data_IF_932249315850
#
_entry.id   IF_932249315850
#
_cell.length_a   1.000
_cell.length_b   1.000
_cell.length_c   1.000
_cell.angle_alpha   90.00
_cell.angle_beta   90.00
_cell.angle_gamma   90.00
#
_symmetry.space_group_name_H-M   'P 1'
#
loop_
_entity.id
_entity.type
_entity.pdbx_description
1 polymer ?
#
# COMPACT_ATOMS: atom_id res chain seq x y z
N UNK A 1 -0.72 15.69 27.24
CA UNK A 1 0.29 15.23 25.91
C UNK A 1 -0.56 15.51 25.14
N UNK A 2 0.27 16.40 23.85
CA UNK A 2 0.20 16.10 22.35
C UNK A 2 -0.17 14.89 22.23
N UNK A 3 -1.65 14.64 21.47
CA UNK A 3 -1.94 13.18 21.25
C UNK A 3 -0.72 12.87 19.84
N UNK A 4 -0.91 11.21 19.46
CA UNK A 4 0.31 10.61 18.34
C UNK A 4 -0.77 10.86 17.31
N UNK A 5 -0.56 11.41 16.40
CA UNK A 5 -0.92 11.76 14.77
C UNK A 5 -0.56 10.55 13.81
N UNK A 6 -1.30 9.58 13.46
CA UNK A 6 -1.29 8.68 12.80
C UNK A 6 -1.91 8.74 11.34
N UNK A 7 -1.12 9.19 10.29
CA UNK A 7 -1.75 9.26 8.65
C UNK A 7 -1.83 7.83 8.17
N UNK A 8 -3.06 7.76 7.49
CA UNK A 8 -3.78 6.98 6.32
C UNK A 8 -3.77 7.96 5.20
N UNK A 9 -4.10 6.95 3.91
CA UNK A 9 -4.53 7.35 2.66
C UNK A 9 -6.11 7.72 2.71
N UNK A 10 -6.85 7.51 3.17
CA UNK A 10 -8.17 8.16 2.94
C UNK A 10 -8.95 7.02 4.27
N UNK A 11 -10.10 7.58 4.82
CA UNK A 11 -11.16 6.62 6.02
C UNK A 11 -12.07 5.66 4.61
N UNK A 12 -11.79 5.52 3.43
CA UNK A 12 -12.12 4.47 3.32
C UNK A 12 -11.22 3.25 2.68
N UNK A 13 -10.19 3.66 2.99
CA UNK A 13 -8.70 3.21 2.25
C UNK A 13 -8.45 1.90 3.33
N UNK A 14 -7.97 0.52 2.22
CA UNK A 14 -7.82 -0.64 3.07
C UNK A 14 -6.80 -0.03 4.22
N UNK A 15 -5.89 0.72 3.85
CA UNK A 15 -4.58 1.50 4.76
C UNK A 15 -5.35 1.83 5.98
N UNK A 16 -6.64 2.25 6.09
CA UNK A 16 -7.55 2.93 7.35
C UNK A 16 -7.57 1.78 8.07
N UNK A 17 -8.12 0.80 7.59
CA UNK A 17 -8.74 -0.65 8.20
C UNK A 17 -7.33 -1.59 8.93
N UNK A 18 -6.39 -1.38 8.01
CA UNK A 18 -5.04 -2.04 8.67
C UNK A 18 -4.81 -1.29 9.56
N UNK A 19 -4.78 0.31 9.74
CA UNK A 19 -4.10 0.92 10.87
C UNK A 19 -5.07 0.54 11.88
N UNK A 20 -6.40 1.05 11.82
CA UNK A 20 -7.75 0.26 13.00
C UNK A 20 -7.32 -1.12 13.62
N UNK A 21 -7.40 -2.20 12.47
CA UNK A 21 -7.06 -3.71 13.42
C UNK A 21 -6.13 -3.54 13.74
N UNK A 22 -4.99 -2.74 13.82
CA UNK A 22 -3.47 -2.67 14.45
C UNK A 22 -3.66 -1.96 15.92
N UNK A 23 -4.00 -0.62 15.86
CA UNK A 23 -4.64 -0.13 17.15
C UNK A 23 -5.58 -0.75 17.54
N UNK A 24 -6.40 -1.63 17.09
CA UNK A 24 -7.24 -2.63 17.90
C UNK A 24 -6.52 -3.88 19.01
N UNK A 25 -5.10 -3.82 18.57
CA UNK A 25 -4.30 -5.15 19.07
C UNK A 25 -3.98 -4.22 20.63
N UNK A 26 -3.78 -3.06 20.81
CA UNK A 26 -3.08 -2.18 21.58
C UNK A 26 -3.98 -1.83 22.95
N UNK A 27 -3.53 -1.67 23.98
CA UNK A 27 -4.70 -1.14 24.88
C UNK A 27 -5.32 0.48 25.00
N UNK A 28 -6.25 0.01 24.91
CA UNK A 28 -7.53 0.81 25.38
C UNK A 28 -7.11 2.34 25.17
N UNK A 29 -6.52 2.46 26.25
CA UNK A 29 -6.52 4.43 26.89
C UNK A 29 -4.93 4.64 26.11
N UNK A 30 -4.12 4.00 25.32
CA UNK A 30 -3.03 4.11 24.53
C UNK A 30 -3.77 5.24 23.19
N UNK A 31 -5.23 3.44 22.73
CA UNK A 31 -5.54 4.06 21.70
C UNK A 31 -6.52 5.33 21.65
N UNK A 32 -7.24 5.95 22.89
CA UNK A 32 -8.14 7.31 23.34
C UNK A 32 -6.77 7.64 22.77
N UNK A 33 -5.56 8.03 22.35
CA UNK A 33 -4.69 9.53 22.58
C UNK A 33 -4.01 9.44 21.19
N UNK A 34 -4.43 8.41 20.19
CA UNK A 34 -4.20 8.58 18.65
C UNK A 34 -5.61 9.06 17.77
N UNK A 35 -4.74 10.17 16.81
CA UNK A 35 -5.63 10.92 16.23
C UNK A 35 -5.19 10.43 14.82
N UNK A 36 -6.26 10.08 13.91
CA UNK A 36 -6.05 9.51 12.89
C UNK A 36 -6.28 10.84 11.54
N UNK A 37 -5.11 10.76 10.92
CA UNK A 37 -5.38 11.64 9.76
C UNK A 37 -5.20 11.23 8.35
N UNK A 38 -6.23 12.02 7.23
CA UNK A 38 -5.80 11.82 5.98
C UNK A 38 -4.89 12.65 5.34
N UNK A 39 -3.80 11.88 4.93
CA UNK A 39 -2.46 12.46 4.23
C UNK A 39 -2.30 11.23 2.90
N UNK A 40 -2.06 12.10 1.33
CA UNK A 40 -1.68 11.83 0.02
C UNK A 40 -0.26 10.56 0.74
N UNK A 41 -0.36 9.76 -0.28
CA UNK A 41 1.26 8.87 0.36
C UNK A 41 2.51 9.52 0.25
N UNK A 42 2.81 10.35 -1.50
CA UNK A 42 3.69 11.56 -1.90
C UNK A 42 4.50 12.05 -0.20
N UNK A 43 3.22 12.88 0.58
CA UNK A 43 4.07 13.51 1.58
C UNK A 43 3.85 13.32 2.79
N UNK A 44 3.82 11.75 3.05
CA UNK A 44 3.83 11.03 4.55
C UNK A 44 5.26 10.83 4.71
N UNK A 45 6.21 11.19 4.03
CA UNK A 45 7.96 10.76 4.13
C UNK A 45 8.32 12.27 4.93
N UNK A 46 7.41 13.59 4.24
CA UNK A 46 7.76 14.66 4.36
C UNK A 46 7.38 14.95 5.99
N UNK A 47 6.21 14.53 6.01
CA UNK A 47 5.12 14.96 7.55
C UNK A 47 6.06 14.35 8.49
N UNK A 48 6.06 13.22 7.76
CA UNK A 48 6.83 12.49 9.21
C UNK A 48 8.49 13.45 9.32
N UNK A 49 9.20 13.68 8.80
CA UNK A 49 10.37 13.61 8.55
C UNK A 49 10.25 15.64 9.21
N UNK A 50 9.10 16.25 9.19
CA UNK A 50 9.10 17.43 9.52
C UNK A 50 7.57 17.71 10.79
N UNK A 51 7.94 16.31 11.86
CA UNK A 51 7.38 15.99 13.12
C UNK A 51 5.60 16.28 12.64
N UNK A 52 4.89 16.75 11.56
CA UNK A 52 3.87 17.15 11.47
C UNK A 52 2.61 16.05 12.09
N UNK A 53 3.52 14.28 11.35
CA UNK A 53 2.88 13.53 11.87
C UNK A 53 3.95 12.51 12.83
N UNK A 54 3.15 11.58 13.60
CA UNK A 54 3.94 10.40 14.60
C UNK A 54 4.20 9.19 13.89
N UNK A 55 3.75 8.84 12.86
CA UNK A 55 3.56 7.75 12.12
C UNK A 55 2.82 7.35 10.63
N UNK A 56 2.67 6.52 9.96
CA UNK A 56 1.76 5.98 9.26
C UNK A 56 1.41 4.91 8.74
N UNK A 57 0.46 4.74 8.25
CA UNK A 57 0.12 2.97 7.28
C UNK A 57 -0.07 3.86 5.63
N UNK A 58 0.76 2.89 4.68
CA UNK A 58 0.72 3.48 3.56
C UNK A 58 1.23 1.83 2.39
N UNK A 59 0.73 1.99 1.43
CA UNK A 59 1.35 1.02 0.54
C UNK A 59 3.00 1.14 0.58
N UNK A 60 3.59 0.38 0.03
CA UNK A 60 4.90 0.59 -0.57
C UNK A 60 5.11 1.06 -2.31
N UNK A 61 6.28 2.08 -1.94
CA UNK A 61 7.15 2.10 -1.43
C UNK A 61 7.70 2.88 -0.42
N UNK A 62 6.83 3.34 -0.21
CA UNK A 62 6.88 4.82 0.60
C UNK A 62 6.89 4.50 2.29
N UNK A 63 7.26 3.31 2.51
CA UNK A 63 6.91 3.21 4.12
C UNK A 63 8.71 2.44 3.82
N UNK A 64 9.05 2.06 2.84
CA UNK A 64 10.78 1.73 2.81
C UNK A 64 11.26 3.11 2.15
N UNK A 65 11.13 3.84 2.03
CA UNK A 65 11.54 5.29 1.58
C UNK A 65 11.83 5.76 2.78
N UNK A 66 11.22 5.72 3.89
CA UNK A 66 10.96 6.75 5.25
C UNK A 66 12.74 5.75 6.13
N UNK A 67 12.15 4.38 5.71
CA UNK A 67 13.48 4.00 6.48
C UNK A 67 14.71 4.08 5.72
N UNK A 68 15.11 4.00 4.14
CA UNK A 68 15.72 4.27 3.50
C UNK A 68 16.89 5.50 3.86
N UNK A 69 16.35 6.38 4.47
CA UNK A 69 16.27 7.98 4.90
C UNK A 69 16.52 7.75 5.86
N UNK A 70 16.41 6.32 6.87
CA UNK A 70 16.67 6.91 8.30
C UNK A 70 15.67 7.96 9.34
N UNK A 71 14.44 7.98 8.98
CA UNK A 71 13.44 8.66 9.90
C UNK A 71 12.54 7.98 10.03
N UNK A 72 12.46 6.48 9.65
CA UNK A 72 11.43 6.00 10.43
C UNK A 72 11.27 4.21 10.38
N UNK A 73 10.82 3.59 10.91
CA UNK A 73 10.69 2.20 10.80
C UNK A 73 9.67 1.45 10.58
N UNK A 74 9.87 0.09 10.06
CA UNK A 74 8.13 -0.25 10.19
C UNK A 74 8.20 -1.21 10.94
N UNK A 75 6.62 -0.99 11.55
CA UNK A 75 6.79 -1.44 13.10
C UNK A 75 5.81 -3.07 12.47
N UNK A 76 4.93 -2.94 11.97
CA UNK A 76 3.90 -3.99 11.59
C UNK A 76 3.33 -4.19 9.97
N UNK A 77 3.10 -5.25 9.36
CA UNK A 77 2.81 -5.52 8.20
C UNK A 77 1.72 -5.93 7.77
N UNK A 78 0.76 -5.76 7.22
CA UNK A 78 -0.38 -5.77 6.51
C UNK A 78 -0.59 -7.51 7.09
N UNK A 79 0.34 -8.02 6.48
CA UNK A 79 0.36 -9.47 6.21
C UNK A 79 0.31 -9.77 8.10
N UNK A 80 0.64 -9.34 8.47
CA UNK A 80 0.78 -9.99 10.14
C UNK A 80 -0.46 -9.43 10.64
N UNK A 81 -1.56 -8.25 9.93
CA UNK A 81 -2.57 -7.74 10.86
C UNK A 81 -3.75 -8.32 10.21
N UNK A 82 -4.12 -8.11 8.48
CA UNK A 82 -5.40 -8.70 8.25
C UNK A 82 -4.75 -9.71 7.04
N UNK A 83 -6.25 -10.24 6.55
CA UNK A 83 -6.12 -11.13 5.34
C UNK A 83 -5.81 -10.43 4.12
N UNK A 84 -5.19 -11.34 3.40
CA UNK A 84 -4.88 -10.91 1.54
C UNK A 84 -6.12 -10.97 0.95
N UNK A 85 -7.01 -9.41 0.72
CA UNK A 85 -7.53 -9.00 0.17
C UNK A 85 -6.65 -8.16 -0.93
N UNK A 86 -7.87 -7.56 -1.98
CA UNK A 86 -7.49 -6.76 -3.02
C UNK A 86 -7.49 -5.18 -2.60
N UNK A 87 -6.29 -4.78 -2.66
CA UNK A 87 -5.85 -3.11 -2.39
C UNK A 87 -6.72 -2.69 -3.47
N UNK A 88 -6.69 -3.28 -4.79
CA UNK A 88 -6.70 -1.85 -6.20
C UNK A 88 -7.61 -2.89 -6.87
N UNK A 89 -8.73 -2.33 -7.79
CA UNK A 89 -9.08 -3.22 -8.82
C UNK A 89 -9.33 -2.08 -9.88
N UNK A 90 -9.42 -2.70 -11.26
CA UNK A 90 -10.19 -1.67 -12.16
C UNK A 90 -11.62 -1.76 -12.10
N UNK A 91 -12.08 -0.46 -12.16
CA UNK A 91 -13.40 -0.60 -12.00
C UNK A 91 -14.01 0.44 -13.36
N UNK A 92 -15.00 0.40 -13.86
CA UNK A 92 -15.62 0.84 -15.01
C UNK A 92 -17.09 0.77 -14.86
N UNK A 93 -17.96 1.84 -15.25
CA UNK A 93 -19.58 2.06 -15.45
C UNK A 93 -19.83 1.02 -15.95
N UNK A 94 -21.45 0.08 -15.54
CA UNK A 94 -21.29 -0.98 -16.61
C UNK A 94 -21.39 -0.52 -17.77
N UNK A 95 -22.63 0.73 -18.15
CA UNK A 95 -22.76 1.43 -19.74
C UNK A 95 -21.52 1.82 -20.52
N UNK A 96 -20.78 2.03 -19.57
CA UNK A 96 -19.26 2.09 -20.48
C UNK A 96 -18.35 0.78 -21.16
N UNK A 97 -18.96 -0.36 -20.21
CA UNK A 97 -18.41 -1.73 -20.10
C UNK A 97 -19.16 -1.95 -21.94
N UNK A 98 -20.34 -2.05 -21.60
CA UNK A 98 -21.29 -2.28 -22.91
C UNK A 98 -21.10 -1.62 -24.12
N UNK A 99 -20.93 -0.23 -23.95
CA UNK A 99 -20.23 0.33 -25.57
C UNK A 99 -19.08 0.32 -25.71
N UNK A 100 -18.29 -0.35 -24.97
CA UNK A 100 -16.76 -0.42 -24.95
C UNK A 100 -16.28 -1.75 -24.97
N UNK A 101 -16.63 -2.90 -25.46
CA UNK A 101 -16.55 -4.22 -24.62
C UNK A 101 -15.27 -4.70 -25.25
N UNK A 102 -14.56 -4.25 -26.45
CA UNK A 102 -12.97 -4.78 -27.28
C UNK A 102 -12.28 -4.12 -26.00
N UNK A 103 -12.53 -2.60 -25.79
CA UNK A 103 -11.58 -1.79 -25.04
C UNK A 103 -11.57 -2.20 -23.75
N UNK A 104 -12.69 -2.50 -23.52
CA UNK A 104 -12.54 -3.12 -21.61
C UNK A 104 -11.97 -4.39 -21.32
N UNK A 105 -11.55 -5.58 -22.61
CA UNK A 105 -11.46 -6.46 -22.48
C UNK A 105 -9.67 -6.07 -22.90
N UNK A 106 -8.86 -5.30 -23.86
CA UNK A 106 -7.90 -5.32 -24.16
C UNK A 106 -7.41 -4.58 -22.85
N UNK A 107 -7.78 -3.82 -22.41
CA UNK A 107 -7.67 -2.92 -20.92
C UNK A 107 -7.20 -4.06 -19.81
N UNK A 108 -8.16 -5.12 -19.43
CA UNK A 108 -8.25 -5.80 -18.58
C UNK A 108 -7.19 -7.27 -18.94
N UNK A 109 -6.65 -7.27 -19.65
CA UNK A 109 -5.68 -8.50 -20.34
C UNK A 109 -3.85 -7.78 -20.41
N UNK A 110 -4.09 -6.26 -20.93
CA UNK A 110 -2.99 -5.70 -20.47
C UNK A 110 -2.85 -5.59 -19.44
N UNK A 111 -3.53 -5.27 -18.27
CA UNK A 111 -3.39 -5.25 -17.09
C UNK A 111 -2.87 -6.51 -15.92
N UNK A 112 -3.80 -7.30 -16.50
CA UNK A 112 -3.08 -9.23 -15.97
C UNK A 112 -2.06 -9.74 -16.68
N UNK A 113 -1.51 -8.96 -18.13
CA UNK A 113 -0.39 -9.35 -18.57
C UNK A 113 0.93 -8.50 -18.08
N UNK A 114 0.72 -7.36 -17.87
CA UNK A 114 1.41 -6.35 -16.59
C UNK A 114 1.97 -6.95 -15.29
N UNK A 115 0.63 -7.36 -14.65
CA UNK A 115 0.50 -8.41 -12.63
C UNK A 115 1.53 -9.42 -13.85
N UNK A 116 1.41 -10.05 -14.40
CA UNK A 116 2.25 -11.34 -14.62
C UNK A 116 3.34 -11.05 -14.89
N UNK A 117 3.81 -10.23 -15.79
CA UNK A 117 4.94 -10.08 -16.18
C UNK A 117 6.02 -9.44 -14.93
N UNK A 118 5.19 -8.56 -14.31
CA UNK A 118 5.89 -8.44 -12.92
C UNK A 118 6.04 -9.29 -11.70
N UNK A 119 5.53 -10.43 -11.61
CA UNK A 119 5.82 -11.13 -10.60
C UNK A 119 6.27 -12.49 -11.19
N UNK A 120 6.98 -12.53 -12.41
CA UNK A 120 7.50 -13.93 -12.69
C UNK A 120 9.40 -12.80 -13.38
N UNK A 121 8.91 -11.47 -13.52
CA UNK A 121 10.58 -10.50 -13.25
C UNK A 121 11.45 -10.97 -12.51
N UNK A 122 12.93 -11.32 -13.63
CA UNK A 122 14.19 -11.87 -13.12
C UNK A 122 15.12 -10.69 -12.64
N UNK A 123 14.81 -9.39 -12.75
CA UNK A 123 15.38 -8.24 -13.07
C UNK A 123 14.62 -7.23 -13.09
N UNK A 124 14.51 -6.59 -11.99
CA UNK A 124 13.28 -5.36 -11.79
C UNK A 124 14.25 -3.94 -11.84
N UNK A 125 15.79 -4.18 -12.38
CA UNK A 125 16.60 -2.47 -12.52
C UNK A 125 15.38 -1.89 -13.31
N UNK A 126 14.81 -1.89 -14.51
CA UNK A 126 13.86 -1.24 -15.12
C UNK A 126 13.05 -0.36 -13.79
N UNK A 127 12.33 -0.89 -13.43
CA UNK A 127 11.31 -1.07 -12.66
C UNK A 127 11.76 -0.38 -11.45
N UNK A 128 12.88 -0.13 -10.69
CA UNK A 128 13.25 0.51 -10.08
C UNK A 128 14.05 2.04 -10.63
N UNK A 129 14.71 2.04 -11.44
CA UNK A 129 14.93 3.21 -12.51
C UNK A 129 13.88 4.12 -12.42
N UNK A 130 12.11 3.35 -13.21
CA UNK A 130 11.21 4.24 -13.29
C UNK A 130 10.87 4.48 -11.72
N UNK A 131 10.68 3.92 -11.25
CA UNK A 131 10.70 4.42 -9.15
C UNK A 131 11.37 5.38 -9.27
N UNK A 132 12.75 6.00 -9.60
CA UNK A 132 13.59 6.64 -9.04
C UNK A 132 13.54 8.16 -9.87
N UNK A 133 12.94 8.12 -11.37
CA UNK A 133 12.92 8.74 -12.19
C UNK A 133 11.61 9.44 -11.86
N UNK A 134 10.66 9.39 -11.31
CA UNK A 134 9.32 9.58 -10.83
C UNK A 134 9.48 10.45 -9.29
N UNK A 135 10.37 10.12 -8.59
CA UNK A 135 11.35 10.83 -7.61
C UNK A 135 10.32 9.34 -6.30
N UNK A 136 9.84 8.93 -6.52
CA UNK A 136 9.12 7.61 -5.59
C UNK A 136 9.92 6.93 -4.48
N UNK A 137 11.07 6.70 -4.91
CA UNK A 137 12.11 6.31 -4.17
C UNK A 137 13.62 7.41 -4.52
N UNK A 138 14.59 7.01 -3.56
CA UNK A 138 15.67 7.49 -3.15
C UNK A 138 16.89 6.24 -3.13
N UNK A 139 17.37 5.78 -4.38
CA UNK A 139 17.98 4.44 -3.70
C UNK A 139 20.19 4.85 -4.02
N UNK A 140 20.71 3.95 -3.31
CA UNK A 140 21.93 4.36 -3.66
C UNK A 140 22.69 2.35 -3.47
N UNK A 141 22.98 2.24 -4.99
CA UNK A 141 23.13 0.95 -5.24
C UNK A 141 24.39 0.52 -4.35
N UNK A 142 25.27 1.39 -3.82
CA UNK A 142 26.64 1.14 -3.16
C UNK A 142 26.04 0.83 -1.60
N UNK A 143 24.71 0.70 -1.20
CA UNK A 143 24.31 1.05 0.07
C UNK A 143 23.90 -0.41 0.16
N UNK A 144 24.68 -1.46 0.76
CA UNK A 144 23.67 -3.07 1.16
C UNK A 144 22.40 -3.25 2.10
N UNK A 145 22.50 -1.92 2.57
CA UNK A 145 21.08 -1.63 3.37
C UNK A 145 19.37 -1.49 2.18
N UNK A 146 20.24 -0.83 1.50
CA UNK A 146 19.26 -0.36 0.81
C UNK A 146 19.05 -1.89 -0.78
N UNK A 147 20.37 -1.97 -1.30
CA UNK A 147 20.24 -3.22 -1.66
C UNK A 147 19.07 -4.19 -1.08
N UNK A 148 19.26 -4.27 0.54
CA UNK A 148 18.50 -5.58 1.23
C UNK A 148 17.02 -5.12 1.16
N UNK A 149 16.90 -3.61 1.17
CA UNK A 149 15.25 -3.31 0.56
C UNK A 149 14.40 -3.20 -0.12
N UNK A 150 15.14 -3.28 -1.32
CA UNK A 150 15.17 -3.33 -2.67
C UNK A 150 14.33 -4.75 -3.18
N UNK A 151 15.27 -5.58 -2.54
CA UNK A 151 14.85 -7.12 -2.21
C UNK A 151 13.66 -7.67 -1.53
N UNK A 152 12.84 -6.85 -0.34
CA UNK A 152 11.87 -7.04 0.23
C UNK A 152 11.03 -6.66 -0.40
N UNK A 153 11.03 -5.10 -0.85
CA UNK A 153 9.77 -5.16 -1.79
C UNK A 153 9.65 -5.81 -3.04
N UNK A 154 10.70 -6.56 -3.70
CA UNK A 154 10.23 -7.31 -4.86
C UNK A 154 10.01 -8.02 -4.50
N UNK A 155 10.19 -9.37 -3.12
CA UNK A 155 9.37 -10.09 -2.39
C UNK A 155 8.02 -9.94 -2.00
N UNK A 156 7.36 -8.86 -1.69
CA UNK A 156 6.23 -7.91 -1.35
C UNK A 156 5.28 -8.07 -2.97
N UNK A 157 6.01 -7.48 -4.22
CA UNK A 157 5.33 -7.59 -5.18
C UNK A 157 5.12 -9.11 -5.70
N UNK A 158 6.34 -9.57 -5.13
CA UNK A 158 5.95 -11.27 -5.95
C UNK A 158 5.13 -12.04 -5.07
N UNK A 159 4.91 -11.75 -3.94
CA UNK A 159 3.81 -12.32 -2.98
C UNK A 159 2.27 -11.33 -3.31
N UNK A 160 2.08 -10.34 -3.50
CA UNK A 160 0.77 -9.93 -3.83
C UNK A 160 0.18 -9.96 -4.77
N UNK A 161 1.19 -9.88 -5.43
CA UNK A 161 0.52 -10.59 -7.48
C UNK A 161 -0.18 -12.02 -7.22
N UNK A 162 -1.45 -11.58 -7.66
CA UNK A 162 -1.67 -13.31 -7.76
C UNK A 162 -2.05 -13.84 -9.00
N UNK A 163 -1.94 -15.18 -8.97
CA UNK A 163 -2.04 -16.02 -9.90
C UNK A 163 -3.20 -15.36 -11.09
N UNK A 164 -4.20 -15.50 -10.48
CA UNK A 164 -5.87 -15.06 -10.83
C UNK A 164 -5.55 -13.38 -10.49
N UNK A 165 -5.74 -12.63 -11.34
CA UNK A 165 -5.81 -11.37 -10.85
C UNK A 165 -7.72 -10.81 -11.21
N UNK A 166 -8.39 -11.65 -11.01
CA UNK A 166 -9.83 -11.41 -11.10
C UNK A 166 -10.07 -10.93 -9.53
N UNK A 167 -10.90 -9.91 -9.41
CA UNK A 167 -11.43 -9.52 -7.72
C UNK A 167 -12.29 -10.98 -7.27
N UNK A 168 -12.12 -10.82 -6.22
CA UNK A 168 -12.77 -12.24 -5.19
C UNK A 168 -14.38 -11.43 -4.54
N UNK A 169 -15.16 -12.17 -4.28
CA UNK A 169 -16.32 -11.67 -3.89
C UNK A 169 -16.22 -11.65 -2.27
N UNK A 170 -15.50 -12.27 -1.33
CA UNK A 170 -14.30 -12.36 -0.38
C UNK A 170 -13.87 -11.24 0.32
N UNK A 171 -12.98 -10.57 -0.69
CA UNK A 171 -11.99 -9.72 -0.77
C UNK A 171 -13.73 -8.26 -0.56
N UNK A 172 -14.42 -8.05 -1.12
CA UNK A 172 -15.59 -7.30 -0.72
C UNK A 172 -16.08 -7.27 0.35
N UNK A 173 -16.15 -8.67 0.99
CA UNK A 173 -17.29 -8.80 1.92
C UNK A 173 -16.40 -8.41 3.36
N UNK A 174 -14.95 -8.92 3.01
CA UNK A 174 -14.10 -8.45 3.75
C UNK A 174 -14.11 -6.89 4.52
N UNK A 175 -13.84 -6.37 2.82
CA UNK A 175 -14.25 -5.06 3.87
C UNK A 175 -15.01 -4.48 3.89
N UNK A 176 -16.39 -4.52 3.49
CA UNK A 176 -17.47 -4.21 4.05
C UNK A 176 -17.97 -4.95 5.50
N UNK A 177 -17.35 -5.78 6.03
CA UNK A 177 -17.47 -6.02 7.21
C UNK A 177 -16.22 -5.15 8.35
N UNK A 178 -15.54 -4.41 7.48
CA UNK A 178 -14.16 -3.47 7.83
C UNK A 178 -15.29 -1.90 8.24
N UNK A 179 -15.96 -1.88 7.23
CA UNK A 179 -16.87 -0.17 6.73
C UNK A 179 -17.52 -0.60 8.17
N UNK A 180 -18.71 -1.73 8.69
CA UNK A 180 -19.65 -1.55 9.44
C UNK A 180 -18.78 -1.51 11.11
N UNK A 181 -17.86 -2.07 11.15
CA UNK A 181 -17.13 -2.19 12.15
C UNK A 181 -16.21 -0.80 12.33
N UNK A 182 -15.60 -0.06 11.99
CA UNK A 182 -15.17 0.82 12.34
C UNK A 182 -15.88 2.33 11.94
N UNK A 183 -16.90 2.05 10.89
CA UNK A 183 -17.78 3.58 10.59
C UNK A 183 -19.02 3.71 10.98
#
# INVERSE_FOLDING_TARGET
QKPIQLAHVSKQSIHHYCLREWLALVNFDVAQNIKLVTLPPPYMVEALSNHVIDGFCVGEPWNTQGELIGISQIVASSQDIMPKVADKVLAVTADWALQHPHTHRALTQAIQKAQQELKYLDDYTEVWQMLMDFNIIQFQCSNTVHVQKFHSIQNIIRHFVDDSPQPKIEDFKWLIQQMVKWD
#
